data_IF_899393952898
#
_entry.id   IF_899393952898
#
_cell.length_a   1.000
_cell.length_b   1.000
_cell.length_c   1.000
_cell.angle_alpha   90.00
_cell.angle_beta   90.00
_cell.angle_gamma   90.00
#
_symmetry.space_group_name_H-M   'P 1'
#
loop_
_entity.id
_entity.type
_entity.pdbx_description
1 polymer ?
#
# COMPACT_ATOMS: atom_id res chain seq x y z
N UNK A 1 30.92 -38.46 -61.15
CA UNK A 1 30.20 -37.43 -61.24
C UNK A 1 29.40 -37.24 -59.80
N UNK A 2 29.71 -37.55 -58.42
CA UNK A 2 28.64 -37.98 -57.47
C UNK A 2 28.36 -36.57 -56.85
N UNK A 3 26.95 -36.25 -56.81
CA UNK A 3 26.31 -35.07 -56.59
C UNK A 3 26.46 -34.90 -54.96
N UNK A 4 26.83 -34.11 -53.75
CA UNK A 4 26.99 -33.60 -52.58
C UNK A 4 25.43 -33.01 -52.30
N UNK A 5 24.26 -33.54 -51.75
CA UNK A 5 23.08 -32.80 -51.55
C UNK A 5 23.69 -31.84 -49.84
N UNK A 6 23.54 -30.20 -50.15
CA UNK A 6 24.16 -29.81 -48.59
C UNK A 6 22.83 -29.53 -48.07
N UNK A 7 22.08 -30.11 -47.00
CA UNK A 7 20.87 -30.26 -46.41
C UNK A 7 21.09 -28.79 -44.93
N UNK A 8 20.53 -27.91 -45.36
CA UNK A 8 20.51 -26.52 -44.64
C UNK A 8 19.42 -26.83 -43.82
N UNK A 9 19.71 -27.07 -42.19
CA UNK A 9 18.97 -27.23 -41.32
C UNK A 9 18.47 -26.04 -40.77
N UNK A 10 17.96 -25.35 -40.85
CA UNK A 10 17.11 -24.06 -40.09
C UNK A 10 16.51 -24.21 -39.12
N UNK A 11 17.62 -23.96 -37.80
CA UNK A 11 17.52 -23.87 -36.64
C UNK A 11 16.29 -23.14 -36.21
N UNK A 12 14.86 -23.31 -35.94
CA UNK A 12 13.92 -22.39 -35.83
C UNK A 12 14.12 -22.56 -34.02
N UNK A 13 15.10 -21.46 -33.78
CA UNK A 13 14.86 -20.72 -32.14
C UNK A 13 13.22 -20.06 -32.12
N UNK A 14 12.67 -21.21 -30.79
CA UNK A 14 11.27 -20.26 -30.08
C UNK A 14 11.63 -19.39 -29.65
N UNK A 15 11.20 -18.62 -30.73
CA UNK A 15 10.63 -16.91 -29.13
C UNK A 15 9.68 -17.34 -28.54
N UNK A 16 10.52 -17.45 -27.31
CA UNK A 16 9.71 -17.27 -25.75
C UNK A 16 8.81 -15.89 -25.77
N UNK A 17 7.55 -15.66 -26.22
CA UNK A 17 6.71 -14.16 -25.70
C UNK A 17 6.88 -14.35 -24.15
N UNK A 18 7.71 -13.61 -23.49
CA UNK A 18 7.57 -13.05 -22.30
C UNK A 18 5.98 -12.78 -21.91
N UNK A 19 5.36 -13.64 -21.10
CA UNK A 19 4.52 -13.33 -20.77
C UNK A 19 4.60 -12.08 -20.05
N UNK A 20 3.95 -11.10 -20.43
CA UNK A 20 3.80 -9.73 -19.57
C UNK A 20 3.11 -9.97 -18.33
N UNK A 21 3.68 -10.18 -17.49
CA UNK A 21 2.49 -10.79 -15.82
C UNK A 21 2.44 -9.44 -15.38
N UNK A 22 0.71 -9.45 -15.10
CA UNK A 22 0.31 -7.70 -13.94
C UNK A 22 0.91 -7.51 -12.86
N UNK A 23 1.20 -6.51 -13.15
CA UNK A 23 2.37 -5.80 -12.27
C UNK A 23 1.43 -5.66 -10.57
N UNK A 24 1.96 -6.42 -9.73
CA UNK A 24 1.57 -6.20 -8.19
C UNK A 24 1.18 -5.06 -7.46
N UNK A 25 0.53 -4.56 -6.95
CA UNK A 25 0.40 -3.05 -6.12
C UNK A 25 0.10 -4.10 -4.29
N UNK A 26 0.50 -3.99 -3.85
CA UNK A 26 0.57 -4.52 -2.04
C UNK A 26 -0.71 -3.11 -1.53
N UNK A 27 -1.38 -3.37 -1.12
CA UNK A 27 -1.64 -2.70 0.67
C UNK A 27 -1.42 -2.90 1.81
N UNK A 28 -0.43 -2.53 2.67
CA UNK A 28 0.35 -3.13 3.23
C UNK A 28 -0.01 -2.19 4.85
N UNK A 29 -1.43 -2.63 5.98
CA UNK A 29 -1.28 -1.95 6.65
C UNK A 29 -2.44 -2.52 7.67
N UNK A 30 -3.00 -1.95 9.03
CA UNK A 30 -3.37 -2.35 9.62
C UNK A 30 -4.77 -2.61 9.37
N UNK A 31 -5.47 -2.26 10.26
CA UNK A 31 -7.28 -2.65 10.38
C UNK A 31 -8.22 -1.70 9.19
N UNK A 32 -7.95 -0.41 8.96
CA UNK A 32 -8.14 0.27 7.96
C UNK A 32 -7.72 -0.59 6.66
N UNK A 33 -6.73 -0.76 6.77
CA UNK A 33 -6.28 -1.87 5.07
C UNK A 33 -6.71 -2.86 4.65
N UNK A 34 -7.30 -3.73 6.20
CA UNK A 34 -7.59 -5.16 5.90
C UNK A 34 -9.19 -4.79 5.40
N UNK A 35 -10.16 -3.86 5.87
CA UNK A 35 -11.19 -3.21 5.86
C UNK A 35 -12.15 -3.89 7.19
N UNK A 36 -11.91 -3.83 7.96
CA UNK A 36 -12.11 -4.05 9.58
C UNK A 36 -13.36 -3.33 10.06
N UNK A 37 -14.78 -4.55 9.70
CA UNK A 37 -16.45 -3.96 10.05
C UNK A 37 -16.98 -3.96 8.71
N UNK A 38 -16.21 -3.84 7.33
CA UNK A 38 -16.78 -4.02 6.21
C UNK A 38 -17.01 -5.59 5.71
N UNK A 39 -17.70 -5.37 4.78
CA UNK A 39 -18.92 -6.75 4.21
C UNK A 39 -17.49 -7.09 3.00
N UNK A 40 -17.09 -8.49 3.01
CA UNK A 40 -15.67 -8.94 2.06
C UNK A 40 -16.11 -8.38 0.40
N UNK A 41 -14.90 -8.07 0.11
CA UNK A 41 -15.02 -7.13 -1.56
C UNK A 41 -14.98 -5.51 -1.08
N UNK A 42 -15.42 -5.26 -0.03
CA UNK A 42 -15.59 -3.84 0.10
C UNK A 42 -15.03 -3.19 1.15
N UNK A 43 -13.47 -3.55 1.28
CA UNK A 43 -12.64 -2.80 1.91
C UNK A 43 -11.77 -1.84 0.70
N UNK A 44 -11.16 -0.95 1.11
CA UNK A 44 -10.45 -0.15 -0.02
C UNK A 44 -9.65 -0.47 -0.49
N UNK A 45 -8.94 -1.47 -0.27
CA UNK A 45 -7.76 -2.49 -1.57
C UNK A 45 -8.48 -2.85 -2.42
N UNK A 46 -10.15 -3.23 -2.20
CA UNK A 46 -11.08 -3.77 -3.40
C UNK A 46 -11.48 -2.58 -4.43
N UNK A 47 -11.76 -0.97 -3.54
CA UNK A 47 -12.27 -0.42 -4.53
C UNK A 47 -11.42 0.32 -5.30
N UNK A 48 -10.03 0.26 -4.54
CA UNK A 48 -8.73 0.80 -5.09
C UNK A 48 -8.69 -0.17 -6.81
N UNK A 49 -8.80 -1.59 -6.59
CA UNK A 49 -9.03 -2.52 -7.90
C UNK A 49 -10.11 -2.28 -8.88
N UNK A 50 -10.98 -1.70 -8.69
CA UNK A 50 -11.99 -1.47 -9.60
C UNK A 50 -11.90 -0.25 -9.89
N UNK A 51 -11.61 0.71 -9.05
CA UNK A 51 -10.61 2.23 -9.47
C UNK A 51 -9.83 1.78 -10.88
N UNK A 52 -8.81 1.50 -10.61
CA UNK A 52 -7.72 1.12 -11.18
C UNK A 52 -7.96 0.10 -12.70
N UNK A 53 -8.98 -0.55 -12.55
CA UNK A 53 -9.33 -1.03 -13.59
C UNK A 53 -10.71 -0.48 -14.67
N UNK A 54 -11.14 0.58 -13.91
CA UNK A 54 -12.16 1.65 -14.70
C UNK A 54 -11.59 3.16 -15.24
N UNK A 55 -9.86 2.71 -14.93
CA UNK A 55 -9.43 4.17 -15.44
C UNK A 55 -8.21 3.67 -16.72
N UNK A 56 -8.02 2.31 -16.33
CA UNK A 56 -7.02 1.77 -17.46
C UNK A 56 -5.77 1.23 -17.20
N UNK A 57 -5.70 1.06 -16.12
CA UNK A 57 -4.28 0.66 -15.15
C UNK A 57 -4.78 -0.62 -15.03
N UNK A 58 -3.31 -1.27 -15.46
CA UNK A 58 -3.77 -2.97 -15.60
C UNK A 58 -2.62 -3.16 -14.39
N UNK A 59 -3.18 -3.59 -13.12
CA UNK A 59 -2.34 -3.65 -11.85
C UNK A 59 -3.35 -4.72 -11.01
N UNK A 60 -2.86 -5.90 -9.80
CA UNK A 60 -3.51 -6.87 -9.25
C UNK A 60 -3.38 -5.63 -7.94
N UNK A 61 -4.41 -5.68 -7.05
CA UNK A 61 -4.28 -5.32 -5.73
C UNK A 61 -4.23 -6.18 -5.06
N UNK A 62 -3.42 -6.38 -3.80
CA UNK A 62 -3.55 -7.46 -2.77
C UNK A 62 -3.94 -6.92 -1.59
N UNK A 63 -4.66 -7.38 -0.61
CA UNK A 63 -4.90 -6.78 0.34
C UNK A 63 -3.99 -7.67 1.71
N UNK A 64 -2.82 -6.98 2.41
CA UNK A 64 -2.20 -7.71 3.14
C UNK A 64 -2.29 -6.90 4.50
N UNK A 65 -3.90 -6.58 4.45
CA UNK A 65 -4.24 -5.40 6.02
C UNK A 65 -4.35 -6.73 7.11
N UNK A 66 -3.90 -6.79 8.40
CA UNK A 66 -4.23 -7.19 9.36
C UNK A 66 -5.09 -6.32 10.10
N UNK A 67 -6.16 -6.31 11.29
CA UNK A 67 -6.28 -5.48 12.33
C UNK A 67 -5.65 -5.76 13.48
N UNK A 68 -5.77 -4.47 14.09
CA UNK A 68 -4.58 -4.87 15.17
C UNK A 68 -2.94 -4.12 15.27
N UNK A 69 -2.94 -4.65 13.65
CA UNK A 69 -1.15 -4.48 14.01
C UNK A 69 -0.29 -2.83 14.07
N UNK A 70 0.85 -3.48 14.56
CA UNK A 70 1.62 -2.34 15.06
C UNK A 70 2.43 -1.79 13.61
N UNK A 71 2.92 -1.14 13.65
CA UNK A 71 4.28 -0.79 12.90
C UNK A 71 5.42 -1.62 13.34
N UNK A 72 5.54 -1.98 14.45
CA UNK A 72 6.38 -3.64 14.65
C UNK A 72 6.11 -4.30 14.11
N UNK A 73 4.82 -5.23 13.96
CA UNK A 73 3.69 -6.30 13.25
C UNK A 73 4.70 -6.17 11.64
N UNK A 74 4.40 -5.14 11.39
CA UNK A 74 4.76 -3.91 9.97
C UNK A 74 6.04 -4.51 9.92
N UNK A 75 7.32 -4.48 10.55
CA UNK A 75 8.28 -4.62 10.25
C UNK A 75 9.05 -6.33 10.41
N UNK A 76 7.87 -7.20 11.23
CA UNK A 76 7.84 -8.74 11.28
C UNK A 76 7.21 -9.54 10.09
N UNK A 77 6.52 -8.82 9.24
CA UNK A 77 5.93 -9.53 8.23
C UNK A 77 6.29 -8.81 6.86
N UNK A 78 7.16 -7.62 6.61
CA UNK A 78 7.16 -7.18 5.19
C UNK A 78 8.12 -7.67 4.10
N UNK A 79 8.91 -9.41 4.83
CA UNK A 79 9.48 -10.22 4.22
C UNK A 79 8.32 -11.06 3.23
N UNK A 80 6.71 -11.05 3.91
CA UNK A 80 6.37 -11.52 3.05
C UNK A 80 5.56 -10.94 2.44
N UNK A 81 5.79 -9.56 2.62
CA UNK A 81 5.34 -8.29 0.87
C UNK A 81 6.39 -8.55 -0.03
N UNK A 82 7.50 -8.81 0.49
CA UNK A 82 8.51 -8.69 -0.60
C UNK A 82 8.24 -10.48 -1.54
N UNK A 83 8.00 -11.36 -0.87
CA UNK A 83 7.68 -12.76 -1.50
C UNK A 83 6.29 -12.97 -2.33
N UNK A 84 5.38 -11.54 -2.64
CA UNK A 84 4.98 -11.55 -3.23
C UNK A 84 4.99 -10.60 -4.91
N UNK A 85 6.30 -10.01 -4.65
CA UNK A 85 6.86 -9.18 -5.90
C UNK A 85 6.30 -8.43 -6.29
N UNK A 86 5.62 -7.54 -5.13
CA UNK A 86 4.69 -6.30 -5.57
C UNK A 86 6.03 -5.08 -6.77
N UNK A 87 5.33 -4.13 -7.36
CA UNK A 87 6.19 -3.32 -7.94
C UNK A 87 5.88 -2.04 -7.21
N UNK A 88 4.52 -2.06 -6.46
CA UNK A 88 4.40 -0.61 -5.60
C UNK A 88 3.74 -1.08 -3.95
N UNK A 89 4.18 -0.73 -3.02
CA UNK A 89 3.63 -1.20 -1.74
C UNK A 89 3.19 0.23 -1.37
N UNK A 90 1.83 0.69 -1.03
CA UNK A 90 1.43 1.32 0.16
C UNK A 90 1.94 0.88 1.13
N UNK A 91 2.29 2.00 2.22
CA UNK A 91 2.81 1.46 3.79
C UNK A 91 1.45 2.21 4.48
N UNK A 92 0.74 1.54 5.05
CA UNK A 92 -0.35 2.23 5.91
C UNK A 92 0.11 1.49 7.55
N UNK A 93 0.29 2.36 8.74
CA UNK A 93 0.88 1.91 9.52
C UNK A 93 0.84 2.77 10.92
N UNK A 94 1.15 3.03 12.26
CA UNK A 94 1.24 3.57 13.05
C UNK A 94 0.15 4.38 13.86
N UNK A 95 -1.55 3.90 12.94
CA UNK A 95 -2.87 4.24 14.23
C UNK A 95 -2.70 3.27 15.27
N UNK A 96 -2.58 2.15 15.33
CA UNK A 96 -2.33 1.35 16.68
C UNK A 96 -1.36 1.79 17.43
N UNK A 97 -0.26 2.23 16.97
CA UNK A 97 1.00 2.55 17.93
C UNK A 97 0.75 3.88 18.78
N UNK A 98 -0.05 5.14 17.73
CA UNK A 98 -0.53 6.19 18.56
C UNK A 98 -1.61 5.33 19.66
N UNK A 99 -2.64 5.39 19.03
CA UNK A 99 -3.98 5.07 20.19
C UNK A 99 -3.57 3.88 21.64
N UNK A 100 -1.95 3.23 21.04
CA UNK A 100 -1.95 2.66 22.40
C UNK A 100 -0.50 3.42 23.04
N UNK A 101 -0.36 4.48 22.79
CA UNK A 101 0.96 5.83 23.81
C UNK A 101 1.81 5.08 23.44
N UNK A 102 2.42 4.20 22.41
CA UNK A 102 3.44 3.64 22.10
C UNK A 102 4.76 4.61 21.79
N UNK A 103 5.82 4.62 22.20
CA UNK A 103 7.09 5.41 21.55
C UNK A 103 7.46 5.46 19.83
N UNK A 104 6.87 6.81 20.44
CA UNK A 104 7.00 7.89 18.75
C UNK A 104 8.43 7.35 17.88
N UNK A 105 9.24 7.30 18.62
CA UNK A 105 10.53 7.29 18.27
C UNK A 105 10.77 5.29 18.08
N UNK A 106 10.25 4.58 18.40
CA UNK A 106 10.18 3.29 17.98
C UNK A 106 9.11 3.04 16.80
N UNK A 107 8.24 3.78 16.77
CA UNK A 107 6.98 3.82 15.28
C UNK A 107 7.81 4.06 14.19
N UNK A 108 8.44 5.58 14.70
CA UNK A 108 9.77 6.21 13.41
C UNK A 108 10.91 5.23 12.97
N UNK A 109 11.41 4.66 14.08
CA UNK A 109 12.39 3.25 13.48
C UNK A 109 11.96 1.96 13.00
N UNK A 110 10.69 1.78 13.15
CA UNK A 110 9.79 0.63 12.39
C UNK A 110 9.29 1.30 10.81
N UNK A 111 9.11 2.11 10.91
CA UNK A 111 8.29 2.84 9.50
C UNK A 111 9.98 3.06 8.79
N UNK A 112 10.63 3.43 9.12
CA UNK A 112 12.61 3.42 8.26
C UNK A 112 12.48 2.18 8.28
N UNK A 113 12.58 1.30 8.87
CA UNK A 113 12.58 -0.49 8.52
C UNK A 113 11.90 -1.05 7.53
N UNK A 114 10.28 -0.81 7.57
CA UNK A 114 9.21 -0.72 6.64
C UNK A 114 10.00 -0.69 5.39
N UNK A 115 10.43 0.52 4.74
CA UNK A 115 10.64 1.27 3.70
C UNK A 115 11.83 1.04 3.28
N UNK A 116 12.53 1.35 4.21
CA UNK A 116 14.03 0.87 3.73
C UNK A 116 14.38 -0.58 3.19
N UNK A 117 13.35 -1.87 3.87
CA UNK A 117 13.61 -3.23 3.47
C UNK A 117 12.98 -2.93 1.65
N UNK A 118 11.92 -2.33 2.16
CA UNK A 118 10.91 -2.64 0.23
C UNK A 118 12.16 -1.78 -0.67
N UNK A 119 12.26 -0.49 -0.37
CA UNK A 119 13.31 -0.01 -1.45
C UNK A 119 14.66 -0.55 -1.42
N UNK A 120 15.42 -1.59 -0.46
CA UNK A 120 16.33 -2.45 -0.94
C UNK A 120 15.95 -3.43 -1.56
N UNK A 121 14.60 -4.25 -1.53
CA UNK A 121 14.30 -5.18 -2.37
C UNK A 121 13.68 -4.44 -4.13
N UNK A 122 13.79 -3.32 -4.46
CA UNK A 122 13.22 -2.46 -5.77
C UNK A 122 12.09 -2.31 -5.67
N UNK A 123 11.75 -2.10 -4.59
CA UNK A 123 9.99 -2.16 -4.91
C UNK A 123 9.44 -0.63 -4.85
N UNK A 124 8.36 0.01 -5.06
CA UNK A 124 8.50 1.72 -4.99
C UNK A 124 7.27 1.82 -3.89
N UNK A 125 7.72 2.62 -3.07
CA UNK A 125 7.22 2.62 -1.91
C UNK A 125 6.29 3.86 -1.83
N UNK A 126 4.58 4.05 -1.41
CA UNK A 126 3.97 5.10 -1.17
C UNK A 126 3.36 5.05 0.53
N UNK A 127 3.80 5.82 1.21
CA UNK A 127 3.21 6.30 2.53
C UNK A 127 2.16 6.52 2.85
N UNK A 128 0.94 6.31 3.40
CA UNK A 128 -0.35 6.59 3.76
C UNK A 128 -0.49 6.85 5.13
N UNK A 129 -0.42 8.15 5.61
CA UNK A 129 -0.29 8.73 7.15
C UNK A 129 -1.65 8.50 7.83
N UNK A 130 -1.38 8.16 8.84
CA UNK A 130 -2.73 8.36 10.40
C UNK A 130 -2.63 9.43 10.85
N UNK A 131 -4.01 10.24 11.78
CA UNK A 131 -3.68 10.90 12.88
C UNK A 131 -4.89 10.38 13.73
N UNK A 132 -4.77 11.02 14.77
CA UNK A 132 -5.31 10.72 16.34
C UNK A 132 -6.28 11.57 16.28
N UNK A 133 -7.31 11.47 17.46
CA UNK A 133 -8.27 12.05 17.78
C UNK A 133 -8.02 13.08 18.85
N UNK A 134 -8.66 14.12 19.00
CA UNK A 134 -8.44 15.37 19.80
C UNK A 134 -8.38 15.14 21.23
N UNK A 135 -8.83 13.81 21.60
CA UNK A 135 -8.29 13.61 23.26
C UNK A 135 -6.62 13.28 23.71
N UNK A 136 -6.10 12.88 22.35
CA UNK A 136 -4.83 12.41 22.53
C UNK A 136 -3.72 13.84 23.17
N UNK A 137 -4.44 15.35 22.56
CA UNK A 137 -3.67 16.18 22.94
C UNK A 137 -2.70 16.51 21.52
N UNK A 138 -2.36 17.85 21.34
CA UNK A 138 -2.31 18.86 20.41
C UNK A 138 -0.74 18.41 20.00
N UNK A 139 -0.10 18.28 21.12
CA UNK A 139 1.74 17.66 21.18
C UNK A 139 1.85 16.09 20.87
N UNK A 140 1.12 15.46 21.27
CA UNK A 140 1.40 14.12 20.51
C UNK A 140 1.04 13.73 19.38
N UNK A 141 -0.32 14.10 19.20
CA UNK A 141 -0.83 14.27 17.45
C UNK A 141 0.20 14.68 16.90
N UNK A 142 0.53 15.91 16.92
CA UNK A 142 1.47 16.31 16.06
C UNK A 142 2.81 15.91 15.84
N UNK A 143 3.74 15.52 16.87
CA UNK A 143 4.51 14.23 16.74
C UNK A 143 4.26 13.04 15.89
N UNK A 144 3.37 11.98 16.19
CA UNK A 144 2.61 11.30 15.21
C UNK A 144 2.58 11.71 13.84
N UNK A 145 1.87 12.82 13.47
CA UNK A 145 1.68 13.54 11.74
C UNK A 145 2.87 13.82 11.28
N UNK A 146 4.28 14.18 11.96
CA UNK A 146 5.78 15.12 11.76
C UNK A 146 6.01 13.26 11.49
N UNK A 147 6.12 11.95 12.15
CA UNK A 147 7.18 11.03 11.72
C UNK A 147 6.31 10.53 9.95
N UNK A 148 5.11 11.10 9.41
CA UNK A 148 5.36 10.24 8.17
C UNK A 148 5.48 11.45 7.36
N UNK A 149 5.75 12.67 7.87
CA UNK A 149 6.61 13.94 6.89
C UNK A 149 8.34 13.01 6.75
N UNK A 150 8.57 13.07 8.19
CA UNK A 150 9.69 12.85 8.04
C UNK A 150 10.38 11.68 7.59
N UNK A 151 9.53 10.66 7.41
CA UNK A 151 9.91 9.56 6.91
C UNK A 151 9.66 9.70 5.26
N UNK A 152 8.72 10.37 4.85
CA UNK A 152 8.75 10.51 3.28
C UNK A 152 9.77 11.23 2.86
N UNK A 153 9.99 12.13 3.27
CA UNK A 153 11.16 13.59 3.52
C UNK A 153 12.19 12.69 3.32
N UNK A 154 12.76 11.48 4.31
CA UNK A 154 14.13 11.12 3.74
C UNK A 154 14.40 10.04 2.82
N UNK A 155 13.49 8.64 3.15
CA UNK A 155 12.97 8.36 1.89
C UNK A 155 12.45 8.37 0.30
N UNK A 156 12.47 9.93 0.05
CA UNK A 156 11.60 10.36 -1.27
C UNK A 156 10.38 9.48 -1.91
N UNK A 157 9.64 9.23 -0.64
CA UNK A 157 8.21 8.66 -1.20
C UNK A 157 7.27 9.44 -1.44
N UNK A 158 6.29 9.66 -2.27
CA UNK A 158 4.61 10.00 -2.10
C UNK A 158 3.85 10.41 -0.37
N UNK A 159 3.63 11.16 -0.38
CA UNK A 159 3.44 11.22 1.43
C UNK A 159 1.53 11.20 0.97
N UNK A 160 0.34 10.89 1.77
CA UNK A 160 -0.54 10.57 1.80
C UNK A 160 -0.73 11.40 3.22
N UNK A 161 -1.03 12.60 4.18
CA UNK A 161 -0.75 12.72 5.53
C UNK A 161 -1.71 12.24 6.39
N UNK A 162 -3.32 12.03 5.83
CA UNK A 162 -4.43 11.76 6.26
C UNK A 162 -4.88 10.89 5.51
N UNK A 163 -4.79 9.56 6.13
CA UNK A 163 -5.70 8.61 4.76
C UNK A 163 -7.22 8.83 4.91
N UNK A 164 -7.67 9.24 6.09
CA UNK A 164 -9.29 9.65 5.91
C UNK A 164 -9.36 10.97 5.44
N UNK A 165 -8.64 11.64 4.98
CA UNK A 165 -8.96 12.76 4.45
C UNK A 165 -9.93 13.18 3.94
N UNK A 166 -11.27 14.09 3.73
CA UNK A 166 -12.45 13.98 2.89
C UNK A 166 -13.30 12.59 3.58
N UNK A 167 -12.98 11.88 3.90
CA UNK A 167 -13.57 10.94 4.35
C UNK A 167 -14.43 11.10 6.02
N UNK A 168 -13.86 11.86 6.83
CA UNK A 168 -13.87 11.44 8.34
C UNK A 168 -15.45 12.95 8.66
N UNK A 169 -15.69 13.89 7.62
CA UNK A 169 -16.78 14.59 7.35
C UNK A 169 -17.75 14.42 6.56
N UNK A 170 -17.87 12.92 5.85
CA UNK A 170 -19.16 12.50 5.07
C UNK A 170 -19.68 11.66 6.25
N UNK A 171 -21.24 12.41 6.14
CA UNK A 171 -21.91 11.61 6.10
C UNK A 171 -22.08 10.05 6.41
N UNK A 172 -22.26 8.95 7.03
CA UNK A 172 -22.23 7.44 6.46
C UNK A 172 -21.08 7.19 6.46
N UNK A 173 -19.82 7.76 5.96
CA UNK A 173 -18.70 6.97 5.82
C UNK A 173 -18.06 6.78 6.73
N UNK A 174 -18.15 7.11 8.20
CA UNK A 174 -17.18 5.76 9.07
C UNK A 174 -18.49 5.71 9.95
N UNK A 175 -17.57 4.34 10.61
CA UNK A 175 -18.80 3.58 11.36
C UNK A 175 -18.82 3.83 12.93
N UNK A 176 -19.57 3.41 13.68
CA UNK A 176 -20.09 4.28 15.04
C UNK A 176 -19.14 4.29 15.84
N UNK A 177 -17.53 3.48 15.43
CA UNK A 177 -16.30 3.52 16.59
C UNK A 177 -15.14 5.03 15.93
N UNK A 178 -16.07 5.85 15.14
CA UNK A 178 -15.12 7.01 14.51
C UNK A 178 -13.73 6.78 13.97
N UNK A 179 -13.24 5.22 13.76
CA UNK A 179 -12.31 5.20 12.94
C UNK A 179 -11.91 4.22 11.80
N UNK A 180 -12.76 3.73 11.88
CA UNK A 180 -13.01 2.18 10.15
C UNK A 180 -14.16 3.06 9.75
N UNK A 181 -13.87 2.95 8.33
CA UNK A 181 -14.85 3.57 7.40
C UNK A 181 -16.31 1.98 6.94
N UNK A 182 -17.12 3.02 6.57
CA UNK A 182 -18.24 2.47 6.01
C UNK A 182 -17.57 1.58 4.55
N UNK A 183 -18.70 0.73 4.00
CA UNK A 183 -18.22 0.50 2.52
C UNK A 183 -18.12 2.10 1.61
N UNK A 184 -18.94 2.67 2.07
CA UNK A 184 -19.09 4.24 1.44
C UNK A 184 -17.35 4.90 1.74
N UNK A 185 -17.44 4.81 3.12
CA UNK A 185 -15.78 5.22 3.53
C UNK A 185 -14.63 4.65 3.00
N UNK A 186 -14.50 3.50 2.63
CA UNK A 186 -13.71 2.49 1.97
C UNK A 186 -13.61 3.09 0.65
N UNK A 187 -14.61 3.59 -0.11
CA UNK A 187 -14.72 4.08 -1.44
C UNK A 187 -13.60 5.20 -1.48
N UNK A 188 -14.30 6.39 -0.78
CA UNK A 188 -13.42 7.74 -0.59
C UNK A 188 -11.89 7.33 -0.14
N UNK A 189 -11.55 6.27 0.82
CA UNK A 189 -10.12 6.25 1.05
C UNK A 189 -9.64 5.60 -0.40
N UNK A 190 -10.13 4.75 -0.83
CA UNK A 190 -9.67 4.31 -2.01
C UNK A 190 -9.06 5.42 -3.50
N UNK A 191 -10.32 6.15 -3.14
CA UNK A 191 -10.02 7.88 -4.25
C UNK A 191 -8.34 8.72 -3.45
N UNK A 192 -8.52 8.28 -2.08
CA UNK A 192 -7.17 9.24 -1.93
C UNK A 192 -6.31 8.45 -1.76
N UNK A 193 -6.15 6.94 -1.73
CA UNK A 193 -4.89 6.05 -1.85
C UNK A 193 -4.38 5.87 -3.31
N UNK A 194 -5.62 6.19 -4.65
CA UNK A 194 -5.91 6.04 -5.79
C UNK A 194 -4.54 7.82 -6.37
N UNK A 195 -4.93 8.99 -5.39
CA UNK A 195 -4.47 9.85 -5.88
C UNK A 195 -3.04 9.56 -5.35
N UNK A 196 -2.59 9.21 -4.06
CA UNK A 196 -1.24 8.88 -3.81
C UNK A 196 -0.08 8.54 -4.72
N UNK A 197 -1.03 7.07 -5.32
CA UNK A 197 -0.09 6.64 -6.38
C UNK A 197 -0.12 6.88 -7.80
N UNK A 198 -0.32 8.05 -8.14
CA UNK A 198 -0.80 8.23 -9.32
C UNK A 198 0.76 8.78 -9.71
N UNK A 199 1.75 9.54 -9.09
CA UNK A 199 3.21 9.28 -9.50
C UNK A 199 4.02 8.06 -9.81
N UNK A 200 3.61 6.80 -9.20
CA UNK A 200 4.23 5.77 -9.35
C UNK A 200 3.53 4.85 -10.45
N UNK A 201 2.07 5.03 -10.91
CA UNK A 201 1.30 4.22 -11.96
C UNK A 201 2.02 4.29 -13.28
N UNK A 202 1.80 3.00 -13.94
CA UNK A 202 2.29 3.45 -15.22
C UNK A 202 0.87 2.40 -16.11
N UNK A 203 0.04 3.21 -17.34
CA UNK A 203 -0.36 2.42 -18.19
C UNK A 203 0.14 1.81 -18.97
#
# INVERSE_FOLDING_TARGET
MTRCAILLLFLLAPFALAQKTTPVIVSFGDSLTAGYGAAPGHSYPDYLQQLLDSRGYHYRVLNMGISGNTTKDGVSRVRNVIAAHPSIVVVEFGGNDGLRGLPITATRANLDTIISTLQRAGIKVALAGITLPPDYGPDYIQAINETYVLAAKKFNVPLLPFILANVYNVPGAMQEDGIHGTANGNQLIAENVFGLLKPLLKK
#
